data_IF_678299721560
#
_entry.id   IF_678299721560
#
_cell.length_a   1.000
_cell.length_b   1.000
_cell.length_c   1.000
_cell.angle_alpha   90.00
_cell.angle_beta   90.00
_cell.angle_gamma   90.00
#
_symmetry.space_group_name_H-M   'P 1'
#
loop_
_entity.id
_entity.type
_entity.pdbx_description
1 polymer ?
#
# COMPACT_ATOMS: atom_id res chain seq x y z
N UNK A 1 25.70 -11.48 -5.90
CA UNK A 1 23.99 -12.06 -5.42
C UNK A 1 23.23 -10.55 -5.47
N UNK A 2 22.24 -10.42 -6.27
CA UNK A 2 21.52 -9.43 -6.56
C UNK A 2 20.35 -10.14 -6.05
N UNK A 3 19.71 -9.25 -4.41
CA UNK A 3 19.05 -9.50 -3.80
C UNK A 3 17.82 -8.57 -4.50
N UNK A 4 16.74 -9.29 -5.30
CA UNK A 4 15.62 -9.05 -5.66
C UNK A 4 15.25 -7.80 -4.20
N UNK A 5 15.04 -6.60 -4.15
CA UNK A 5 14.14 -6.13 -3.29
C UNK A 5 12.41 -6.62 -3.73
N UNK A 6 11.92 -6.99 -3.49
CA UNK A 6 10.36 -7.50 -3.46
C UNK A 6 9.80 -6.32 -3.25
N UNK A 7 10.12 -5.02 -3.90
CA UNK A 7 8.95 -3.81 -3.24
C UNK A 7 7.35 -4.15 -3.51
N UNK A 8 6.55 -3.88 -2.45
CA UNK A 8 5.53 -3.90 -2.08
C UNK A 8 4.76 -2.99 -2.31
N UNK A 9 3.67 -2.79 -2.85
CA UNK A 9 2.50 -1.83 -2.91
C UNK A 9 2.09 -1.75 -1.81
N UNK A 10 0.87 -0.29 -1.46
CA UNK A 10 0.41 -0.20 0.32
C UNK A 10 -0.93 0.17 -0.84
N UNK A 11 -2.20 -0.40 -0.88
CA UNK A 11 -3.39 0.65 -0.83
C UNK A 11 -4.14 1.02 0.32
N UNK A 12 -3.79 2.60 0.93
CA UNK A 12 -3.90 2.75 2.16
C UNK A 12 -5.70 3.47 1.69
N UNK A 13 -6.96 3.25 2.09
CA UNK A 13 -8.02 3.02 1.72
C UNK A 13 -8.84 3.70 3.24
N UNK A 14 -9.24 5.08 3.00
CA UNK A 14 -9.85 6.18 4.10
C UNK A 14 -10.63 5.60 4.64
N UNK A 15 -12.10 5.81 3.66
CA UNK A 15 -13.10 5.04 3.87
C UNK A 15 -13.68 3.90 4.96
N UNK A 16 -12.81 3.17 4.23
CA UNK A 16 -13.01 1.68 5.34
C UNK A 16 -12.19 1.43 6.16
N UNK A 17 -10.90 2.12 6.46
CA UNK A 17 -9.82 2.11 7.13
C UNK A 17 -8.92 0.69 6.48
N UNK A 18 -8.93 0.79 5.99
CA UNK A 18 -7.92 -0.83 5.01
C UNK A 18 -6.46 -0.58 4.73
N UNK A 19 -5.59 -0.87 4.79
CA UNK A 19 -3.86 -0.43 4.73
C UNK A 19 -3.61 -2.16 4.50
N UNK A 20 -3.84 -2.12 2.54
CA UNK A 20 -3.26 -3.60 2.39
C UNK A 20 -1.98 -3.35 1.51
N UNK A 21 -1.27 -4.51 1.82
CA UNK A 21 0.05 -4.53 1.43
C UNK A 21 -0.38 -5.68 0.18
N UNK A 22 -0.06 -5.59 -0.53
CA UNK A 22 -0.15 -6.08 -2.07
C UNK A 22 1.82 -6.42 -2.82
N UNK A 23 1.76 -7.96 -3.05
CA UNK A 23 3.05 -8.38 -3.85
C UNK A 23 2.34 -7.96 -4.92
N UNK A 24 3.44 -8.12 -6.24
CA UNK A 24 2.96 -8.69 -7.32
C UNK A 24 1.29 -9.39 -7.96
N UNK A 25 0.62 -8.27 -8.39
CA UNK A 25 -0.99 -8.60 -8.34
C UNK A 25 -1.41 -7.58 -9.34
N UNK A 26 -2.46 -8.38 -9.91
CA UNK A 26 -3.39 -8.15 -10.85
C UNK A 26 -3.79 -6.28 -10.48
N UNK A 27 -3.92 -5.82 -9.36
CA UNK A 27 -4.10 -4.62 -8.44
C UNK A 27 -2.98 -4.03 -8.66
N UNK A 28 -1.74 -4.07 -8.34
CA UNK A 28 -0.63 -3.60 -8.57
C UNK A 28 -0.25 -3.14 -10.48
N UNK A 29 -0.62 -3.92 -10.95
CA UNK A 29 -0.53 -3.97 -12.63
C UNK A 29 -1.59 -3.02 -13.38
N UNK A 30 -2.74 -2.67 -12.42
CA UNK A 30 -3.90 -1.84 -12.69
C UNK A 30 -4.25 -0.83 -12.02
N UNK A 31 -3.32 -0.25 -10.97
CA UNK A 31 -3.63 0.90 -10.43
C UNK A 31 -3.36 2.23 -11.32
N UNK A 32 -4.62 3.33 -10.68
CA UNK A 32 -3.84 4.49 -11.65
C UNK A 32 -4.63 6.01 -10.59
N UNK A 33 -3.55 6.60 -10.75
CA UNK A 33 -4.43 7.77 -10.44
C UNK A 33 -5.69 7.94 -10.95
N UNK A 34 -6.75 8.60 -9.62
CA UNK A 34 -8.18 9.29 -9.62
C UNK A 34 -8.19 10.35 -9.05
N UNK A 35 -9.43 10.94 -9.29
CA UNK A 35 -9.55 12.05 -8.24
C UNK A 35 -9.55 11.94 -6.14
N UNK A 36 -9.57 10.40 -6.05
CA UNK A 36 -9.95 10.65 -4.76
C UNK A 36 -8.56 9.23 -4.44
N UNK A 37 -8.06 8.57 -5.23
CA UNK A 37 -6.73 8.01 -4.90
C UNK A 37 -5.49 8.55 -5.99
N UNK A 38 -4.75 8.24 -5.01
CA UNK A 38 -3.03 8.99 -6.09
C UNK A 38 -2.19 7.71 -5.57
N UNK A 39 -1.29 7.63 -6.73
CA UNK A 39 -0.28 6.71 -6.71
C UNK A 39 1.26 7.55 -6.22
N UNK A 40 1.63 7.46 -4.97
CA UNK A 40 2.87 7.93 -4.57
C UNK A 40 2.11 9.24 -3.79
N UNK A 41 0.89 9.66 -3.75
CA UNK A 41 0.44 10.52 -3.16
C UNK A 41 -1.31 10.22 -2.17
N UNK A 42 -1.55 10.88 -1.29
CA UNK A 42 -2.71 10.73 -0.43
C UNK A 42 -3.63 11.80 -0.75
N UNK A 43 -4.70 11.24 -1.48
CA UNK A 43 -5.53 11.59 -1.85
C UNK A 43 -7.17 11.74 -0.60
N UNK A 44 -8.44 12.38 -0.93
CA UNK A 44 -9.11 12.71 -0.16
C UNK A 44 -9.64 10.75 0.92
N UNK A 45 -9.98 9.75 -0.79
CA UNK A 45 -10.32 8.74 -0.39
C UNK A 45 -9.38 7.59 0.12
N UNK A 46 -7.63 8.04 -0.37
CA UNK A 46 -6.80 7.02 -0.01
C UNK A 46 -5.33 7.73 -1.03
N UNK A 47 -4.65 6.24 -1.14
CA UNK A 47 -3.51 6.25 -2.02
C UNK A 47 -2.73 5.17 -2.05
N UNK A 48 -2.01 4.53 -3.25
CA UNK A 48 -0.95 3.40 -3.12
C UNK A 48 0.72 4.31 -2.79
N UNK A 49 1.02 3.54 -2.29
CA UNK A 49 2.72 3.76 -2.48
C UNK A 49 3.47 2.67 -1.88
N UNK A 50 4.49 2.85 -2.83
CA UNK A 50 5.69 2.02 -3.10
C UNK A 50 6.22 1.50 -1.77
N UNK A 51 6.78 0.89 -1.05
CA UNK A 51 7.29 -0.04 0.31
C UNK A 51 8.21 -0.90 -0.13
N UNK A 52 10.00 -0.78 0.15
CA UNK A 52 11.09 -0.96 -0.05
C UNK A 52 10.72 -2.71 0.12
N UNK A 53 9.81 -3.13 1.32
CA UNK A 53 9.60 -4.65 1.67
C UNK A 53 8.22 -4.61 2.44
N UNK A 54 7.55 -5.85 2.97
CA UNK A 54 6.53 -6.26 3.52
C UNK A 54 6.96 -5.31 5.03
N UNK A 55 8.15 -5.72 5.40
CA UNK A 55 8.60 -5.01 6.81
C UNK A 55 8.93 -3.74 6.95
N UNK A 56 8.94 -2.87 6.11
CA UNK A 56 8.61 -1.42 6.20
C UNK A 56 7.60 -1.30 6.08
N UNK A 57 6.59 -1.80 5.16
CA UNK A 57 4.87 -1.67 5.05
C UNK A 57 4.09 -1.99 6.70
N UNK A 58 4.51 -3.08 7.30
CA UNK A 58 4.22 -3.14 8.53
C UNK A 58 4.70 -2.34 9.60
N UNK A 59 6.05 -1.74 9.17
CA UNK A 59 6.47 -0.50 10.21
C UNK A 59 5.92 0.67 10.15
N UNK A 60 5.49 0.59 8.77
CA UNK A 60 4.39 2.60 8.47
C UNK A 60 3.25 1.71 8.74
N UNK A 61 2.66 0.75 8.98
CA UNK A 61 1.08 0.65 9.44
C UNK A 61 0.92 0.76 10.89
N UNK A 62 2.25 0.44 11.38
CA UNK A 62 2.36 0.36 13.44
C UNK A 62 2.38 1.38 13.24
N UNK A 63 3.16 2.41 12.72
CA UNK A 63 3.69 3.71 13.26
C UNK A 63 2.28 4.76 12.81
N UNK A 64 1.48 5.14 11.63
CA UNK A 64 0.81 5.92 11.09
C UNK A 64 -0.32 5.51 11.22
N UNK A 65 -0.38 4.07 11.26
CA UNK A 65 -2.02 3.55 10.71
C UNK A 65 -2.10 2.48 11.65
N UNK A 66 -2.34 2.46 13.12
CA UNK A 66 -2.37 1.88 13.64
C UNK A 66 -4.28 1.16 14.58
N UNK A 67 -4.62 2.34 13.78
CA UNK A 67 -6.45 1.87 13.66
C UNK A 67 -6.57 1.27 12.67
N UNK A 68 -6.03 1.13 11.82
CA UNK A 68 -6.52 0.16 10.37
C UNK A 68 -6.51 -1.01 10.20
N UNK A 69 -7.57 -1.67 9.73
CA UNK A 69 -7.51 -3.13 9.62
C UNK A 69 -6.06 -3.42 8.13
N UNK A 70 -5.15 -4.40 9.03
CA UNK A 70 -4.12 -4.43 7.75
C UNK A 70 -4.50 -6.22 7.25
N UNK A 71 -4.02 -5.76 5.91
CA UNK A 71 -4.54 -7.06 4.96
C UNK A 71 -3.33 -7.40 4.09
N UNK A 72 -2.59 -8.53 4.20
CA UNK A 72 -1.77 -9.20 3.37
C UNK A 72 -2.88 -9.36 1.92
N UNK A 73 -2.47 -9.14 0.89
CA UNK A 73 -3.05 -9.58 -0.32
C UNK A 73 -1.96 -9.70 -1.44
N UNK A 74 -2.20 -11.74 -1.69
CA UNK A 74 -1.38 -12.21 -2.93
C UNK A 74 0.08 -12.31 -1.96
#
# INVERSE_FOLDING_TARGET
>A
MLWLKNNVWVNIDKPTKKFTIHHKCAYTEKMAETPFKGINEMKRDGGWFSEKNEDRAIQLHNKCYPNYTMIRHC
#
